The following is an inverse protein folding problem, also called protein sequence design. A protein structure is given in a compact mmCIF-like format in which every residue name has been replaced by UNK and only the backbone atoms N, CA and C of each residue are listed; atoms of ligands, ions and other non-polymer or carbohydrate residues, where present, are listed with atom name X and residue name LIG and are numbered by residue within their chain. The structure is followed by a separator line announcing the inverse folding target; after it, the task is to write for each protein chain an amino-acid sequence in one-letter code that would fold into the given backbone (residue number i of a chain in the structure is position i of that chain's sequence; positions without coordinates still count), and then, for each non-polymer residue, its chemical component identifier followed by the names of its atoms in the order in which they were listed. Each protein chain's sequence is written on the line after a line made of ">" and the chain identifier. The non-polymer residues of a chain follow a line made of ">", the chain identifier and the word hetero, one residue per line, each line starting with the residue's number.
data_IF_457999140804
#
_entry.id   IF_457999140804
#
_cell.length_a   1.000
_cell.length_b   1.000
_cell.length_c   1.000
_cell.angle_alpha   90.00
_cell.angle_beta   90.00
_cell.angle_gamma   90.00
#
_symmetry.space_group_name_H-M   'P 1'
#
loop_
_entity.id
_entity.type
_entity.pdbx_description
1 polymer ?
#
# COMPACT_ATOMS: atom_id res chain seq x y z
N UNK A 1 9.30 -0.11 -0.44
CA UNK A 1 9.72 -0.10 1.18
C UNK A 1 10.32 -1.24 0.79
N UNK A 2 10.29 -2.88 1.22
CA UNK A 2 10.83 -4.06 1.13
C UNK A 2 11.80 -4.13 -0.03
N UNK A 3 11.29 -3.84 -1.54
CA UNK A 3 12.82 -3.96 -2.55
C UNK A 3 13.68 -2.88 -2.28
N UNK A 4 13.64 -1.62 -1.53
CA UNK A 4 14.94 -1.22 -0.97
C UNK A 4 15.82 -1.82 -0.13
N UNK A 5 15.25 -2.35 1.34
CA UNK A 5 15.91 -3.00 2.06
C UNK A 5 16.10 -4.05 1.31
N UNK A 6 15.98 -4.86 0.32
CA UNK A 6 16.35 -5.94 0.30
C UNK A 6 17.65 -5.92 -1.35
N UNK A 7 17.09 -4.66 -1.82
CA UNK A 7 18.96 -3.84 -2.34
C UNK A 7 19.98 -3.61 -2.10
N UNK A 8 19.48 -3.32 -0.27
CA UNK A 8 20.83 -2.84 0.59
C UNK A 8 21.15 -3.97 1.21
N UNK A 9 20.45 -4.88 1.70
CA UNK A 9 21.14 -5.98 2.58
C UNK A 9 21.75 -7.39 1.39
N UNK A 10 21.17 -7.21 0.14
CA UNK A 10 21.90 -8.08 -1.15
C UNK A 10 22.18 -7.27 -2.17
N UNK A 11 23.08 -6.30 -2.15
CA UNK A 11 23.32 -5.75 -3.41
C UNK A 11 23.75 -5.79 -4.74
N UNK A 12 23.97 -7.37 -4.88
CA UNK A 12 23.84 -7.96 -5.84
C UNK A 12 23.02 -8.69 -6.30
N UNK A 13 21.74 -9.02 -5.50
CA UNK A 13 20.67 -9.60 -6.32
C UNK A 13 19.59 -8.64 -7.10
N UNK A 14 19.72 -9.43 -8.03
CA UNK A 14 18.05 -8.71 -8.94
C UNK A 14 16.78 -8.71 -8.15
N UNK A 15 16.82 -7.23 -7.96
CA UNK A 15 15.51 -7.34 -7.52
C UNK A 15 14.17 -6.51 -8.68
N UNK A 16 13.19 -7.51 -8.23
CA UNK A 16 12.53 -7.05 -9.43
C UNK A 16 10.94 -6.58 -8.39
N UNK A 17 10.18 -5.31 -8.98
CA UNK A 17 9.33 -4.30 -8.54
C UNK A 17 8.28 -4.17 -9.04
N UNK A 18 7.24 -5.06 -8.94
CA UNK A 18 6.12 -5.16 -9.54
C UNK A 18 5.26 -4.25 -9.36
N UNK A 19 5.04 -3.09 -10.03
CA UNK A 19 4.11 -2.00 -9.86
C UNK A 19 2.92 -1.67 -9.96
N UNK A 20 2.16 -2.66 -10.28
CA UNK A 20 0.84 -2.93 -10.85
C UNK A 20 -0.05 -1.15 -10.03
N UNK A 21 0.12 -1.09 -9.40
CA UNK A 21 -0.82 0.57 -8.33
C UNK A 21 0.00 1.45 -8.61
N UNK A 22 1.09 1.43 -9.82
CA UNK A 22 1.59 2.91 -10.57
C UNK A 22 2.20 3.98 -9.44
N UNK A 23 2.85 3.12 -8.69
CA UNK A 23 3.49 4.10 -7.28
C UNK A 23 4.71 4.29 -8.27
N UNK A 24 5.11 3.98 -9.26
CA UNK A 24 6.49 4.92 -9.38
C UNK A 24 6.18 6.17 -10.37
N UNK A 25 5.11 6.78 -11.28
CA UNK A 25 4.18 7.86 -10.94
C UNK A 25 4.45 8.71 -9.62
N UNK A 26 3.54 8.00 -9.01
CA UNK A 26 3.79 9.06 -7.47
C UNK A 26 5.07 9.58 -7.15
N UNK A 27 6.22 8.52 -7.46
CA UNK A 27 7.26 8.93 -6.99
C UNK A 27 8.13 9.81 -8.14
N UNK A 28 7.79 9.88 -9.45
CA UNK A 28 8.30 10.77 -10.12
C UNK A 28 7.62 12.05 -10.02
N UNK A 29 6.58 12.47 -9.42
CA UNK A 29 6.26 13.52 -8.98
C UNK A 29 6.49 13.93 -7.37
N UNK A 30 7.04 13.46 -6.77
CA UNK A 30 7.37 13.59 -5.33
C UNK A 30 8.07 14.94 -5.15
N UNK A 31 8.73 15.70 -5.94
CA UNK A 31 8.83 17.06 -5.89
C UNK A 31 7.60 18.18 -5.66
N UNK A 32 6.83 17.73 -6.53
CA UNK A 32 5.20 18.30 -6.82
C UNK A 32 4.55 18.27 -5.58
N UNK A 33 4.40 17.12 -5.44
CA UNK A 33 3.84 16.75 -4.16
C UNK A 33 4.50 17.49 -2.95
N UNK A 34 5.23 17.40 -2.61
CA UNK A 34 6.15 18.13 -1.62
C UNK A 34 5.81 19.79 -1.80
N UNK A 35 5.70 20.35 -2.80
CA UNK A 35 5.91 22.02 -3.58
C UNK A 35 4.08 22.19 -2.73
N UNK A 36 3.20 20.83 -3.29
CA UNK A 36 1.88 20.98 -2.82
C UNK A 36 1.68 21.22 -1.32
N UNK A 37 2.54 20.01 -0.48
CA UNK A 37 2.66 20.39 1.04
C UNK A 37 2.63 21.09 1.18
N UNK A 38 3.77 22.19 0.50
CA UNK A 38 4.38 23.12 1.41
C UNK A 38 3.02 24.53 1.90
N UNK A 39 2.41 24.40 0.14
CA UNK A 39 1.17 25.47 0.13
C UNK A 39 0.29 25.25 0.88
N UNK A 40 -0.32 24.00 1.26
CA UNK A 40 -1.21 23.71 1.91
C UNK A 40 -1.03 23.95 3.65
N UNK A 41 0.68 24.00 4.07
CA UNK A 41 1.05 23.81 5.19
C UNK A 41 1.20 25.16 5.84
N UNK A 42 1.41 25.92 4.93
CA UNK A 42 1.47 27.60 5.08
C UNK A 42 0.03 27.90 5.30
N UNK A 43 -1.12 27.10 4.53
CA UNK A 43 -2.53 27.55 4.81
C UNK A 43 -2.98 27.13 6.36
N UNK A 44 -2.14 25.90 6.35
CA UNK A 44 -2.67 25.48 7.87
C UNK A 44 -1.75 25.62 9.46
N UNK A 45 -0.99 26.56 9.01
CA UNK A 45 0.26 26.84 10.14
C UNK A 45 -0.25 27.49 11.55
N UNK A 46 -1.59 27.71 11.79
CA UNK A 46 -2.14 28.32 12.50
C UNK A 46 -3.69 27.16 13.22
N UNK A 47 -3.67 25.78 12.39
CA UNK A 47 -4.54 25.08 12.61
C UNK A 47 -3.87 24.10 13.57
N UNK A 48 -4.42 23.58 14.31
CA UNK A 48 -3.70 22.75 15.38
C UNK A 48 -4.30 21.44 14.57
N UNK A 49 -2.94 20.55 14.51
CA UNK A 49 -2.98 18.89 14.10
C UNK A 49 -4.23 18.10 14.74
N UNK A 50 -4.50 17.37 13.84
CA UNK A 50 -6.33 16.25 14.03
C UNK A 50 -7.41 17.42 13.83
N UNK A 51 -7.29 18.41 14.43
CA UNK A 51 -8.30 19.76 14.21
C UNK A 51 -9.11 19.18 12.96
N UNK A 52 -10.46 19.62 13.31
CA UNK A 52 -11.06 20.04 11.75
C UNK A 52 -11.29 21.27 11.30
N UNK A 53 -11.46 21.68 10.00
CA UNK A 53 -11.03 22.62 9.44
C UNK A 53 -12.54 23.13 8.68
N UNK A 54 -12.41 24.35 9.21
CA UNK A 54 -13.65 25.22 8.67
C UNK A 54 -13.99 25.17 7.28
N UNK A 55 -15.17 25.35 6.93
CA UNK A 55 -15.74 25.35 5.76
C UNK A 55 -14.71 26.68 4.26
N UNK A 56 -14.04 27.04 5.06
CA UNK A 56 -13.28 28.54 4.36
C UNK A 56 -11.78 27.62 4.46
N UNK A 57 -11.81 26.94 5.45
CA UNK A 57 -10.05 26.48 4.74
C UNK A 57 -10.69 25.35 4.16
N UNK A 58 -11.16 24.95 3.87
CA UNK A 58 -11.22 23.46 2.87
C UNK A 58 -11.41 24.00 1.85
N UNK A 59 -12.34 25.26 1.60
CA UNK A 59 -12.34 25.80 0.30
C UNK A 59 -11.29 26.40 -0.26
N UNK A 60 -10.64 27.25 0.73
CA UNK A 60 -9.17 27.25 0.35
C UNK A 60 -8.03 26.34 -0.08
N UNK A 61 -8.51 25.56 0.48
CA UNK A 61 -7.14 23.87 0.22
C UNK A 61 -7.82 23.39 -1.24
N UNK A 62 -9.09 23.04 -1.43
CA UNK A 62 -9.49 22.82 -2.47
C UNK A 62 -9.41 23.59 -3.68
N UNK A 63 -9.38 24.62 -3.88
CA UNK A 63 -8.59 26.03 -4.93
C UNK A 63 -6.91 26.14 -4.95
N UNK A 64 -6.76 25.60 -3.65
CA UNK A 64 -4.82 25.63 -4.12
C UNK A 64 -4.92 24.36 -4.81
N UNK A 65 -5.41 23.08 -4.62
CA UNK A 65 -5.31 21.96 -5.15
C UNK A 65 -5.68 21.89 -6.93
N UNK A 66 -6.49 22.61 -6.93
CA UNK A 66 -7.20 22.68 -8.69
C UNK A 66 -6.20 23.33 -8.97
N UNK A 67 -5.71 24.61 -8.69
CA UNK A 67 -4.79 25.50 -9.32
C UNK A 67 -3.10 25.29 -9.42
N UNK A 68 -3.08 23.91 -8.39
CA UNK A 68 -1.92 23.53 -8.72
C UNK A 68 -2.30 22.58 -9.56
N UNK A 69 -3.27 21.60 -9.61
CA UNK A 69 -3.34 20.22 -10.61
C UNK A 69 -3.09 21.05 -12.09
N UNK A 70 -3.86 22.15 -12.25
CA UNK A 70 -3.82 23.21 -13.79
C UNK A 70 -2.68 23.16 -14.29
N UNK A 71 -2.01 23.69 -13.09
CA UNK A 71 -0.44 24.52 -13.49
C UNK A 71 0.65 23.00 -13.82
N UNK A 72 0.31 22.42 -12.83
CA UNK A 72 1.45 21.03 -12.73
C UNK A 72 1.00 19.75 -13.62
N UNK A 73 -0.27 19.11 -14.14
CA UNK A 73 -0.80 18.42 -14.51
C UNK A 73 -1.02 17.05 -13.91
N UNK A 74 -0.95 17.51 -12.35
CA UNK A 74 -0.62 16.02 -11.51
C UNK A 74 -0.79 16.16 -10.11
N UNK A 75 -1.53 15.88 -9.20
CA UNK A 75 -2.04 15.90 -8.14
C UNK A 75 -2.03 14.30 -7.40
N UNK A 76 -0.65 13.80 -6.32
CA UNK A 76 -1.13 12.50 -5.92
C UNK A 76 -2.32 12.67 -5.01
N UNK A 77 -3.66 12.28 -5.35
CA UNK A 77 -5.11 12.39 -4.47
C UNK A 77 -4.81 11.60 -3.46
N UNK A 78 -3.76 10.08 -3.25
CA UNK A 78 -3.57 9.40 -2.40
C UNK A 78 -3.35 9.72 -1.13
N UNK A 79 -2.11 10.53 -1.33
CA UNK A 79 -1.36 11.05 -0.39
C UNK A 79 -1.81 12.30 0.16
N UNK A 80 -2.69 13.46 -1.16
CA UNK A 80 -3.60 14.47 -0.14
C UNK A 80 -4.40 13.74 0.43
N UNK A 81 -5.14 12.47 0.11
CA UNK A 81 -6.68 12.16 1.27
C UNK A 81 -5.74 11.81 2.35
N UNK A 82 -4.38 11.62 2.72
CA UNK A 82 -4.07 11.01 4.34
C UNK A 82 -4.06 12.83 5.04
N UNK A 83 -3.64 13.96 4.01
CA UNK A 83 -3.17 14.67 4.44
C UNK A 83 -4.70 15.02 4.89
N UNK A 84 -5.66 15.28 4.53
CA UNK A 84 -7.01 16.17 4.39
C UNK A 84 -8.07 15.43 5.12
N UNK A 85 -8.19 13.74 4.81
CA UNK A 85 -9.44 12.86 5.07
C UNK A 85 -9.08 12.31 6.97
N UNK A 86 -10.05 11.84 7.54
CA UNK A 86 -10.22 10.79 8.47
C UNK A 86 -10.09 9.30 8.23
N UNK A 87 -9.29 8.83 8.92
CA UNK A 87 -8.81 7.45 8.72
C UNK A 87 -8.79 6.41 7.19
N UNK A 88 -7.69 7.32 6.81
CA UNK A 88 -7.30 6.35 6.26
C UNK A 88 -8.07 6.73 4.51
N UNK A 89 -9.60 7.07 5.15
CA UNK A 89 -10.07 7.35 3.59
C UNK A 89 -9.17 7.60 1.72
N UNK A 90 -9.17 6.50 1.30
CA UNK A 90 -8.02 6.91 0.03
C UNK A 90 -8.90 7.91 -0.85
N UNK A 91 -8.63 8.61 -1.47
CA UNK A 91 -9.30 9.57 -2.68
C UNK A 91 -9.03 8.37 -3.80
N UNK A 92 -9.70 7.63 -3.69
CA UNK A 92 -9.29 6.68 -5.35
C UNK A 92 -10.16 8.19 -6.04
N UNK A 93 -9.30 7.65 -7.23
CA UNK A 93 -9.53 8.45 -8.16
C UNK A 93 -10.84 8.88 -9.09
N UNK A 94 -11.81 8.36 -8.47
CA UNK A 94 -12.99 8.16 -8.83
C UNK A 94 -13.86 9.13 -8.65
N UNK A 95 -13.47 10.71 -7.36
CA UNK A 95 -14.01 11.19 -7.29
C UNK A 95 -13.43 12.36 -7.27
N UNK A 96 -13.55 13.67 -7.85
CA UNK A 96 -12.87 14.92 -8.09
C UNK A 96 -12.67 15.61 -6.55
N UNK A 97 -12.34 16.25 -5.86
CA UNK A 97 -11.79 16.48 -4.89
C UNK A 97 -12.98 17.88 -4.29
N UNK A 98 -13.66 18.22 -5.37
CA UNK A 98 -14.63 18.76 -5.45
C UNK A 98 -16.19 18.27 -4.86
N UNK A 99 -16.19 16.68 -4.91
CA UNK A 99 -17.34 15.90 -4.88
C UNK A 99 -16.89 14.89 -3.41
N UNK A 100 -15.97 15.73 -2.84
CA UNK A 100 -15.46 15.33 -1.40
C UNK A 100 -15.94 16.34 -0.80
N UNK A 101 -16.87 17.39 -0.99
CA UNK A 101 -17.23 18.79 -0.50
C UNK A 101 -18.43 18.35 1.04
N UNK A 102 -18.77 16.81 1.01
CA UNK A 102 -19.66 16.86 1.99
C UNK A 102 -18.59 16.15 3.15
N UNK A 103 -17.53 15.81 2.75
CA UNK A 103 -16.73 15.15 3.80
C UNK A 103 -16.06 16.08 4.77
N UNK A 104 -15.73 15.91 5.98
CA UNK A 104 -14.91 16.86 6.74
C UNK A 104 -13.53 16.90 6.71
N UNK A 105 -13.26 17.34 6.81
CA UNK A 105 -11.34 17.83 6.52
C UNK A 105 -10.96 18.33 7.92
N UNK A 106 -9.67 17.58 7.76
CA UNK A 106 -8.58 17.42 8.78
C UNK A 106 -7.42 17.97 8.75
N UNK A 107 -6.09 18.68 9.78
CA UNK A 107 -5.57 19.12 9.60
C UNK A 107 -4.26 17.86 9.75
N UNK A 108 -4.07 16.99 9.07
CA UNK A 108 -3.27 15.76 9.33
C UNK A 108 -2.04 15.79 8.19
N UNK A 109 -1.68 16.71 7.86
CA UNK A 109 -0.39 17.35 7.09
C UNK A 109 0.82 16.59 7.92
N UNK A 110 1.60 15.97 7.19
CA UNK A 110 2.59 15.83 7.97
C UNK A 110 3.70 16.16 7.88
N UNK A 111 4.61 16.87 8.80
CA UNK A 111 5.50 18.06 8.93
C UNK A 111 7.02 17.56 8.26
N UNK A 112 7.40 16.35 7.79
CA UNK A 112 8.58 15.59 7.46
C UNK A 112 8.08 16.14 5.98
N UNK A 113 9.27 16.52 4.80
CA UNK A 113 9.22 17.06 3.43
C UNK A 113 9.59 15.09 3.30
N UNK A 114 8.60 15.43 1.77
CA UNK A 114 9.49 14.17 1.11
C UNK A 114 10.28 13.84 -0.06
N UNK A 115 10.89 13.11 -0.18
CA UNK A 115 11.94 12.62 -1.12
C UNK A 115 11.88 11.23 -1.43
N UNK A 116 12.61 11.23 -2.33
CA UNK A 116 12.41 10.23 -3.44
C UNK A 116 14.11 9.83 -3.42
N UNK A 117 15.06 10.61 -3.03
CA UNK A 117 16.62 10.38 -3.38
C UNK A 117 16.87 9.03 -2.68
N UNK A 118 17.29 8.38 -3.91
CA UNK A 118 17.53 6.73 -3.80
C UNK A 118 16.92 5.74 -3.93
N UNK A 119 15.23 6.11 -3.29
CA UNK A 119 14.65 5.35 -3.69
C UNK A 119 14.49 4.91 -4.85
N UNK A 120 14.27 2.77 -4.78
CA UNK A 120 14.05 2.12 -5.47
C UNK A 120 15.62 2.12 -6.61
N UNK A 121 16.69 2.61 -6.22
CA UNK A 121 17.40 3.18 -7.56
C UNK A 121 18.47 1.29 -7.63
N UNK A 122 17.86 0.92 -8.56
CA UNK A 122 19.02 -0.15 -8.83
C UNK A 122 17.71 -1.35 -9.01
N UNK A 123 16.79 -1.26 -8.67
CA UNK A 123 15.14 -1.80 -9.28
C UNK A 123 14.76 -2.24 -9.86
N UNK A 124 14.67 -3.44 -10.95
CA UNK A 124 13.88 -3.40 -12.28
C UNK A 124 12.47 -3.09 -11.79
N UNK A 125 11.90 -2.16 -12.49
CA UNK A 125 10.04 -2.30 -12.65
C UNK A 125 9.73 -3.11 -13.22
N UNK A 126 8.34 -3.66 -13.20
CA UNK A 126 7.48 -4.02 -14.40
C UNK A 126 6.25 -4.24 -13.81
N UNK A 127 5.60 -4.25 -14.61
CA UNK A 127 3.73 -3.90 -14.37
C UNK A 127 3.69 -4.73 -15.08
N UNK A 128 3.10 -5.89 -14.44
CA UNK A 128 2.67 -7.02 -14.99
C UNK A 128 1.52 -7.93 -14.03
N UNK A 129 0.86 -8.88 -14.87
CA UNK A 129 -0.02 -9.68 -13.97
C UNK A 129 1.04 -10.65 -13.15
N UNK A 130 0.19 -10.68 -11.51
CA UNK A 130 1.11 -11.72 -10.82
C UNK A 130 1.35 -12.85 -11.04
N UNK A 131 0.23 -13.27 -11.89
CA UNK A 131 0.35 -14.98 -12.45
C UNK A 131 1.81 -14.74 -13.38
N UNK A 132 1.84 -13.56 -14.12
CA UNK A 132 2.76 -13.52 -15.32
C UNK A 132 4.00 -13.86 -14.90
N UNK A 133 4.04 -12.94 -14.18
CA UNK A 133 5.46 -12.90 -13.05
C UNK A 133 5.97 -14.29 -12.24
N UNK A 134 4.71 -14.49 -11.73
CA UNK A 134 5.68 -15.71 -11.07
C UNK A 134 5.28 -17.32 -12.31
N UNK A 135 4.90 -17.07 -13.16
CA UNK A 135 4.93 -18.70 -14.08
C UNK A 135 6.31 -17.87 -14.52
N UNK A 136 6.91 -16.79 -15.21
CA UNK A 136 8.53 -16.36 -15.56
C UNK A 136 9.32 -16.95 -14.57
N UNK A 137 9.31 -16.54 -13.11
CA UNK A 137 10.67 -17.39 -11.97
C UNK A 137 10.59 -18.97 -11.20
N UNK A 138 9.17 -19.22 -11.09
CA UNK A 138 8.49 -20.17 -10.40
C UNK A 138 9.37 -21.52 -10.38
N UNK A 139 9.90 -21.54 -11.37
CA UNK A 139 11.28 -22.74 -11.45
C UNK A 139 12.91 -22.22 -11.42
N UNK A 140 12.60 -20.81 -10.53
CA UNK A 140 14.02 -20.65 -10.75
C UNK A 140 14.38 -20.73 -9.06
N UNK A 141 15.17 -21.65 -8.69
CA UNK A 141 15.42 -22.10 -6.97
C UNK A 141 16.03 -21.40 -6.12
N UNK A 142 16.98 -20.11 -7.05
CA UNK A 142 17.16 -18.83 -5.98
C UNK A 142 15.75 -17.92 -6.17
N UNK A 143 15.11 -18.06 -7.37
CA UNK A 143 13.64 -16.66 -6.99
C UNK A 143 13.06 -16.58 -5.23
N UNK A 144 13.30 -15.49 -4.66
CA UNK A 144 12.34 -15.16 -3.43
C UNK A 144 11.25 -14.87 -4.09
N UNK A 145 10.16 -14.76 -3.94
CA UNK A 145 8.92 -13.99 -3.80
C UNK A 145 8.71 -13.59 -2.50
N UNK A 146 7.96 -12.29 -2.46
CA UNK A 146 8.06 -11.29 -1.51
C UNK A 146 6.07 -10.31 -1.94
N UNK A 147 5.26 -11.28 -1.13
CA UNK A 147 3.75 -10.83 -1.89
C UNK A 147 3.18 -10.17 -0.30
N UNK A 148 2.68 -9.29 -1.12
CA UNK A 148 1.79 -8.30 0.15
C UNK A 148 0.39 -8.03 -0.68
N UNK A 149 -0.47 -8.96 -0.92
CA UNK A 149 -0.93 -8.77 -1.56
C UNK A 149 -2.95 -8.03 -0.74
N UNK A 150 -4.10 -6.78 -0.82
CA UNK A 150 -4.83 -7.02 -0.10
C UNK A 150 -5.05 -8.11 0.94
N UNK A 151 -5.65 -7.64 2.28
CA UNK A 151 -6.14 -8.83 2.69
C UNK A 151 -7.32 -8.83 2.73
N UNK A 152 -7.26 -10.36 2.46
CA UNK A 152 -8.56 -11.45 2.13
C UNK A 152 -9.64 -11.30 3.00
N UNK A 153 -10.66 -10.94 2.69
CA UNK A 153 -11.78 -10.62 3.17
C UNK A 153 -12.03 -9.77 4.12
N UNK A 154 -11.39 -8.57 4.53
CA UNK A 154 -11.17 -7.15 4.53
C UNK A 154 -12.33 -6.36 3.73
N UNK A 155 -12.63 -5.13 4.42
CA UNK A 155 -13.40 -3.90 3.39
C UNK A 155 -12.45 -3.52 2.28
N UNK A 156 -12.93 -3.84 1.50
CA UNK A 156 -12.14 -3.03 0.00
C UNK A 156 -12.22 -1.80 -0.27
N UNK A 157 -13.17 -1.35 0.76
CA UNK A 157 -13.33 0.05 0.31
C UNK A 157 -12.10 0.77 0.22
N UNK A 158 -10.61 0.56 0.60
CA UNK A 158 -9.22 1.40 0.24
C UNK A 158 -8.22 0.76 -0.47
N UNK A 159 -9.05 -0.37 -1.54
CA UNK A 159 -7.98 -1.00 -2.43
C UNK A 159 -8.62 0.33 -3.61
N UNK A 160 -7.90 0.27 -4.95
CA UNK A 160 -7.95 0.68 -6.14
C UNK A 160 -8.89 -0.27 -7.14
N UNK A 161 -8.99 -0.36 -8.09
CA UNK A 161 -10.71 -0.79 -9.14
C UNK A 161 -10.36 -2.10 -9.34
N UNK A 162 -8.95 -2.42 -8.82
CA UNK A 162 -8.70 -4.37 -9.05
C UNK A 162 -8.55 -4.78 -7.51
N UNK A 163 -10.24 -4.98 -6.85
CA UNK A 163 -10.29 -5.55 -5.63
C UNK A 163 -9.97 -7.41 -6.59
N UNK A 164 -9.19 -7.88 -5.65
CA UNK A 164 -9.17 -9.25 -5.82
C UNK A 164 -10.58 -10.02 -5.42
N UNK A 165 -10.90 -11.15 -6.34
CA UNK A 165 -11.81 -11.92 -5.45
C UNK A 165 -10.65 -13.17 -4.97
N UNK A 166 -11.94 -14.44 -4.40
CA UNK A 166 -11.07 -15.36 -3.74
C UNK A 166 -10.22 -15.94 -4.54
N UNK A 167 -10.69 -15.93 -6.22
CA UNK A 167 -9.20 -17.36 -6.79
C UNK A 167 -8.19 -15.97 -7.15
N UNK A 168 -8.25 -14.93 -6.81
CA UNK A 168 -6.98 -14.10 -7.02
C UNK A 168 -5.90 -14.66 -5.73
N UNK A 169 -6.59 -14.50 -4.27
CA UNK A 169 -5.86 -15.00 -3.19
C UNK A 169 -5.46 -16.71 -3.12
N UNK A 170 -6.05 -17.20 -4.25
CA UNK A 170 -6.00 -19.24 -4.21
C UNK A 170 -5.12 -19.35 -4.86
N UNK A 171 -5.18 -19.10 -6.31
CA UNK A 171 -3.73 -18.70 -7.53
C UNK A 171 -3.01 -18.58 -6.56
N UNK A 172 -2.36 -17.32 -6.16
CA UNK A 172 -1.19 -16.78 -5.48
C UNK A 172 -0.78 -17.90 -4.37
N UNK A 173 -1.51 -18.14 -3.50
CA UNK A 173 -1.07 -19.11 -2.46
C UNK A 173 -1.11 -20.74 -2.68
N UNK A 174 -1.78 -20.96 -3.63
CA UNK A 174 -1.03 -22.36 -4.64
C UNK A 174 0.39 -22.31 -4.82
N UNK A 175 0.61 -21.17 -5.41
CA UNK A 175 1.74 -21.16 -6.12
C UNK A 175 3.02 -20.49 -5.49
N UNK A 176 2.67 -20.05 -4.30
CA UNK A 176 4.00 -19.36 -3.05
C UNK A 176 3.82 -20.71 -2.47
N UNK A 177 3.11 -21.50 -1.75
CA UNK A 177 3.27 -23.16 -1.34
C UNK A 177 4.21 -23.73 -1.72
N UNK A 178 4.84 -23.71 -3.44
CA UNK A 178 5.84 -24.19 -4.03
C UNK A 178 7.17 -23.92 -4.53
N UNK A 179 6.95 -22.23 -4.12
CA UNK A 179 8.04 -21.43 -4.89
C UNK A 179 8.90 -20.94 -3.07
N UNK A 180 9.90 -20.51 -3.02
CA UNK A 180 10.42 -19.88 -2.04
C UNK A 180 9.89 -19.07 -2.00
N UNK A 181 9.06 -18.06 -0.83
CA UNK A 181 8.47 -17.22 -0.48
C UNK A 181 7.91 -16.59 0.63
N UNK A 182 7.83 -14.97 0.86
CA UNK A 182 7.72 -14.44 2.17
C UNK A 182 6.11 -14.08 1.80
N UNK A 183 5.12 -14.68 2.63
CA UNK A 183 3.54 -13.81 2.41
C UNK A 183 3.55 -12.98 3.43
N UNK A 184 2.95 -11.77 2.84
CA UNK A 184 1.95 -11.04 4.01
C UNK A 184 0.73 -10.86 4.55
N UNK A 185 0.18 -10.38 5.42
CA UNK A 185 -0.90 -10.83 5.96
C UNK A 185 -1.50 -10.46 7.14
N UNK A 186 -2.88 -10.42 7.68
CA UNK A 186 -2.81 -10.33 8.96
C UNK A 186 -3.80 -11.30 9.36
N UNK A 187 -3.95 -10.95 11.12
CA UNK A 187 -4.97 -11.59 11.82
C UNK A 187 -6.51 -10.93 11.74
N UNK A 188 -6.59 -10.28 10.54
CA UNK A 188 -7.98 -9.49 10.30
C UNK A 188 -8.60 -10.49 8.81
N UNK A 189 -7.27 -10.87 8.21
CA UNK A 189 -7.32 -11.52 7.43
C UNK A 189 -7.93 -13.42 7.54
N UNK A 190 -9.34 -14.24 6.54
CA UNK A 190 -9.37 -15.29 6.54
C UNK A 190 -8.29 -16.44 6.35
N UNK A 191 -7.33 -15.77 5.79
CA UNK A 191 -6.38 -16.97 4.85
C UNK A 191 -5.70 -17.38 6.01
N UNK A 192 -5.27 -17.43 7.32
CA UNK A 192 -5.08 -18.24 8.36
C UNK A 192 -6.17 -19.69 8.74
N UNK A 193 -7.24 -18.98 8.80
CA UNK A 193 -8.37 -20.31 8.88
C UNK A 193 -8.32 -21.01 7.70
N UNK A 194 -8.37 -20.36 6.18
CA UNK A 194 -8.36 -21.21 5.42
C UNK A 194 -6.92 -21.96 5.41
N UNK A 195 -5.58 -21.55 5.55
CA UNK A 195 -4.41 -22.30 5.32
C UNK A 195 -4.87 -23.62 6.67
N UNK A 196 -5.21 -23.61 7.54
CA UNK A 196 -5.48 -24.37 8.73
C UNK A 196 -6.32 -25.28 8.10
N UNK A 197 -7.59 -25.01 7.50
CA UNK A 197 -8.15 -25.82 7.44
C UNK A 197 -8.02 -26.47 5.78
N UNK A 198 -6.96 -26.23 5.13
CA UNK A 198 -6.48 -26.59 4.11
C UNK A 198 -5.51 -27.92 4.47
N UNK A 199 -4.83 -27.43 5.13
CA UNK A 199 -3.73 -28.50 5.79
C UNK A 199 -4.44 -29.54 5.99
N UNK A 200 -5.56 -29.50 7.10
CA UNK A 200 -6.38 -30.36 7.68
C UNK A 200 -7.44 -31.50 6.19
N UNK A 201 -6.98 -30.63 5.69
CA UNK A 201 -8.37 -31.65 4.46
C UNK A 201 -7.59 -31.84 3.11
N UNK A 202 -6.28 -31.60 3.35
CA UNK A 202 -5.40 -31.77 2.02
C UNK A 202 -4.15 -31.85 3.08
N UNK A 203 -3.51 -33.06 3.55
CA UNK A 203 -2.52 -32.86 4.03
C UNK A 203 -1.18 -33.12 2.99
N UNK A 204 -1.24 -33.50 2.09
CA UNK A 204 -0.27 -33.94 0.85
C UNK A 204 -0.31 -32.95 -0.03
N UNK A 205 -1.26 -32.07 -0.18
CA UNK A 205 -0.93 -30.69 -0.96
C UNK A 205 0.29 -29.62 -0.84
N UNK A 206 0.67 -29.43 1.03
CA UNK A 206 1.25 -28.88 1.22
C UNK A 206 2.70 -29.78 1.23
N UNK A 207 3.34 -28.78 0.29
CA UNK A 207 5.15 -29.79 0.47
C UNK A 207 5.66 -28.72 1.34
N UNK A 208 5.66 -27.97 1.73
CA UNK A 208 6.66 -27.03 2.57
C UNK A 208 5.29 -26.17 3.86
N UNK A 209 5.93 -26.67 4.99
CA UNK A 209 4.93 -25.69 5.85
C UNK A 209 5.64 -24.63 5.94
N UNK A 210 4.54 -23.32 6.15
CA UNK A 210 5.05 -21.96 6.22
C UNK A 210 5.30 -21.94 7.93
N UNK A 211 6.46 -20.90 8.10
CA UNK A 211 6.74 -20.64 9.45
C UNK A 211 5.78 -19.39 9.14
N UNK A 212 5.29 -19.35 10.22
CA UNK A 212 4.82 -18.18 11.09
C UNK A 212 5.44 -17.10 11.85
N UNK A 213 5.85 -15.51 11.34
CA UNK A 213 6.46 -14.76 12.70
C UNK A 213 4.72 -13.78 12.39
N UNK A 214 4.63 -13.17 13.78
CA UNK A 214 3.48 -11.97 13.94
C UNK A 214 3.79 -11.08 15.22
N UNK A 215 3.41 -9.87 14.17
CA UNK A 215 3.92 -8.32 15.41
C UNK A 215 2.08 -7.81 15.47
N UNK A 216 2.37 -7.29 17.28
CA UNK A 216 0.85 -7.23 17.35
C UNK A 216 1.03 -5.51 16.92
N UNK A 217 -0.14 -5.10 16.30
CA UNK A 217 -0.25 -4.02 16.07
C UNK A 217 -1.43 -3.10 16.83
N UNK A 218 -1.44 -2.57 17.25
CA UNK A 218 -3.06 -1.46 17.80
C UNK A 218 -3.12 -0.37 17.13
N UNK A 219 -4.06 0.16 17.25
CA UNK A 219 -5.10 1.33 16.44
C UNK A 219 -5.53 2.48 17.43
N UNK A 220 -5.00 3.28 17.63
CA UNK A 220 -5.59 3.88 19.30
C UNK A 220 -5.71 3.38 20.63
N UNK A 221 -6.18 4.04 21.47
CA UNK A 221 -6.82 3.89 22.68
C UNK A 221 -8.15 3.34 22.73
N UNK A 222 -8.11 1.83 22.98
CA UNK A 222 -9.51 1.15 22.76
C UNK A 222 -9.89 0.70 21.50
N UNK A 223 -9.27 0.50 20.75
CA UNK A 223 -9.42 -0.59 19.60
C UNK A 223 -8.95 -1.97 19.65
N UNK A 224 -9.48 -2.94 19.14
CA UNK A 224 -9.07 -4.19 19.39
C UNK A 224 -8.07 -4.25 17.98
N UNK A 225 -6.14 -4.61 19.17
CA UNK A 225 -5.52 -4.86 18.59
C UNK A 225 -5.44 -5.74 17.37
N UNK A 226 -4.68 -6.12 16.71
CA UNK A 226 -4.50 -7.19 15.36
C UNK A 226 -3.08 -7.42 15.25
N UNK A 227 -3.09 -8.57 14.52
CA UNK A 227 -1.11 -9.46 14.33
C UNK A 227 -1.33 -8.86 12.90
N UNK A 228 0.15 -8.03 12.09
CA UNK A 228 0.54 -8.07 11.31
C UNK A 228 1.80 -9.82 10.95
N UNK A 229 1.13 -10.07 9.93
CA UNK A 229 1.93 -11.85 10.50
C UNK A 229 2.60 -12.12 8.57
N UNK A 230 3.79 -12.24 9.08
CA UNK A 230 4.63 -12.54 7.97
C UNK A 230 4.76 -14.56 7.73
N UNK A 231 4.01 -14.78 6.74
CA UNK A 231 4.42 -16.54 6.63
C UNK A 231 5.61 -16.73 5.57
N UNK A 232 6.38 -17.38 5.92
CA UNK A 232 7.88 -17.72 4.59
C UNK A 232 8.19 -18.80 4.50
N UNK A 233 8.25 -19.73 3.80
CA UNK A 233 8.99 -20.85 3.38
C UNK A 233 10.04 -20.81 2.04
N UNK A 234 11.49 -20.95 2.85
CA UNK A 234 12.57 -20.73 2.12
C UNK A 234 13.58 -21.89 2.72
#
# INVERSE_FOLDING_TARGET
>A
MLSNLVKELKPNARVIYNDFDNYAERLAHIDETEELRQLIAEKLKDTPKSAKLSEELKAEICTIVENFEKRKGFVDLITLGRWVLFSCSIMNGVKPLREMIGETFYNRLVSSPYSAEGYLQGVERVSKDFRELIDEFKDNPKALFICDPPYMLTDKAHYTKNSWGLSEYLDLLKDMMKANSIYFTSTKSGLLDFCEWWKKEFPDSIKKAYTIASIHTSIGKGAKGFEDIMMYNV
#
